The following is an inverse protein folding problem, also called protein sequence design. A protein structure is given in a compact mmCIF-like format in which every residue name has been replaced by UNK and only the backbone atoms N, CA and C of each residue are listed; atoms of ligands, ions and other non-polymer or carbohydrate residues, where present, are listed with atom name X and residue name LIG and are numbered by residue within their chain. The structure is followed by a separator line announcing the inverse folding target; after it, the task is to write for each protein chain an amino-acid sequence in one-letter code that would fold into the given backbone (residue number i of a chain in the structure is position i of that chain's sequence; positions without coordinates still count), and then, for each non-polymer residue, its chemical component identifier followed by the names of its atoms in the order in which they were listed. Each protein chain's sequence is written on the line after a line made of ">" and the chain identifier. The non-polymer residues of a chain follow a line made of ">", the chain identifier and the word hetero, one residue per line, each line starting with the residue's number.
data_IF_203838287369
#
_entry.id   IF_203838287369
#
_cell.length_a   1.000
_cell.length_b   1.000
_cell.length_c   1.000
_cell.angle_alpha   90.00
_cell.angle_beta   90.00
_cell.angle_gamma   90.00
#
_symmetry.space_group_name_H-M   'P 1'
#
loop_
_entity.id
_entity.type
_entity.pdbx_description
1 polymer ?
#
# COMPACT_ATOMS: atom_id res chain seq x y z
N UNK A 1 -2.42 -1.30 -64.92
CA UNK A 1 -1.58 -1.03 -63.11
C UNK A 1 -1.62 -2.12 -61.88
N UNK A 2 -0.88 -2.95 -61.74
CA UNK A 2 -1.34 -3.82 -60.87
C UNK A 2 -0.76 -3.88 -59.91
N UNK A 3 -2.43 -3.48 -59.21
CA UNK A 3 -2.05 -3.08 -57.51
C UNK A 3 -1.24 -4.14 -56.79
N UNK A 4 -0.39 -3.64 -55.83
CA UNK A 4 0.53 -4.48 -54.91
C UNK A 4 -0.85 -4.70 -54.05
N UNK A 5 -0.77 -6.33 -53.82
CA UNK A 5 -1.51 -6.93 -52.38
C UNK A 5 -1.54 -5.63 -51.27
N UNK A 6 -2.12 -5.65 -50.45
CA UNK A 6 -1.62 -5.39 -49.13
C UNK A 6 -1.07 -5.78 -48.06
N UNK A 7 -0.34 -4.77 -47.60
CA UNK A 7 1.33 -5.63 -47.19
C UNK A 7 0.54 -6.28 -45.35
N UNK A 8 -0.50 -6.23 -45.52
CA UNK A 8 -1.41 -6.51 -44.30
C UNK A 8 -1.99 -8.10 -44.03
N UNK A 9 -1.99 -8.80 -45.56
CA UNK A 9 -2.57 -9.95 -45.37
C UNK A 9 -2.10 -10.82 -44.42
N UNK A 10 -3.21 -11.68 -43.78
CA UNK A 10 -3.23 -12.17 -42.82
C UNK A 10 -1.71 -13.97 -43.04
N UNK A 11 -2.14 -14.13 -44.74
CA UNK A 11 -1.23 -15.08 -44.76
C UNK A 11 0.39 -14.91 -44.82
N UNK A 12 0.62 -13.29 -45.26
CA UNK A 12 1.96 -12.97 -45.30
C UNK A 12 2.52 -13.18 -43.64
N UNK A 13 1.98 -12.56 -42.54
CA UNK A 13 2.58 -12.60 -40.91
C UNK A 13 2.32 -13.84 -40.42
N UNK A 14 1.69 -15.06 -40.93
CA UNK A 14 1.47 -16.11 -40.79
C UNK A 14 3.01 -16.74 -41.16
N UNK A 15 3.74 -16.53 -41.97
CA UNK A 15 5.06 -16.75 -42.47
C UNK A 15 6.28 -16.16 -41.29
N UNK A 16 5.98 -15.36 -40.36
CA UNK A 16 7.39 -14.31 -39.88
C UNK A 16 7.37 -15.74 -38.63
N UNK A 17 8.19 -14.85 -37.99
CA UNK A 17 9.23 -15.88 -36.72
C UNK A 17 7.86 -14.93 -36.03
N UNK A 18 7.17 -15.45 -34.77
CA UNK A 18 6.94 -14.97 -33.84
C UNK A 18 7.71 -13.75 -32.88
N UNK A 19 6.80 -12.68 -33.12
CA UNK A 19 7.90 -11.28 -32.19
C UNK A 19 7.37 -11.82 -30.77
N UNK A 20 7.20 -12.43 -30.33
CA UNK A 20 6.96 -13.10 -28.75
C UNK A 20 7.87 -14.17 -28.29
N UNK A 21 8.32 -14.71 -27.67
CA UNK A 21 9.08 -15.36 -27.69
C UNK A 21 8.07 -16.56 -26.94
N UNK A 22 8.64 -17.71 -27.49
CA UNK A 22 8.60 -19.42 -27.77
C UNK A 22 8.32 -19.90 -26.18
N UNK A 23 8.98 -19.57 -24.67
CA UNK A 23 9.20 -19.27 -23.36
C UNK A 23 9.04 -18.23 -22.97
N UNK A 24 7.97 -18.18 -21.69
CA UNK A 24 7.49 -16.43 -20.83
C UNK A 24 8.03 -17.06 -19.92
N UNK A 25 9.32 -16.47 -19.37
CA UNK A 25 10.08 -16.21 -18.40
C UNK A 25 9.55 -15.24 -17.10
N UNK A 26 8.55 -14.82 -17.84
CA UNK A 26 7.72 -13.81 -16.75
C UNK A 26 6.82 -13.25 -16.66
N UNK A 27 5.26 -13.43 -15.85
CA UNK A 27 4.04 -12.81 -16.62
C UNK A 27 3.81 -11.64 -15.65
N UNK A 28 3.54 -10.43 -16.05
CA UNK A 28 2.69 -9.57 -15.24
C UNK A 28 1.53 -9.85 -14.84
N UNK A 29 1.44 -9.42 -13.42
CA UNK A 29 0.30 -9.61 -12.45
C UNK A 29 -0.37 -8.23 -12.50
N UNK A 30 0.70 -6.80 -12.55
CA UNK A 30 0.57 -5.79 -12.66
C UNK A 30 1.48 -5.52 -13.63
N UNK A 31 0.81 -4.37 -14.80
CA UNK A 31 1.88 -3.83 -15.67
C UNK A 31 3.05 -3.33 -14.98
N UNK A 32 3.58 -3.20 -16.14
CA UNK A 32 5.28 -2.96 -15.57
C UNK A 32 5.17 -1.33 -15.63
N UNK A 33 4.65 -0.82 -14.55
CA UNK A 33 4.69 0.38 -14.96
C UNK A 33 4.65 1.21 -12.98
N UNK A 34 6.04 2.00 -13.28
CA UNK A 34 6.02 3.09 -12.24
C UNK A 34 4.38 3.55 -11.75
N UNK A 35 4.24 3.92 -10.60
CA UNK A 35 3.57 4.68 -9.73
C UNK A 35 3.81 6.38 -9.77
N UNK A 36 3.00 6.87 -10.09
CA UNK A 36 3.55 8.68 -9.18
C UNK A 36 2.86 8.61 -7.88
N UNK A 37 3.71 7.24 -6.79
CA UNK A 37 3.71 7.63 -5.51
C UNK A 37 4.34 6.70 -5.09
N UNK A 38 4.95 6.51 -4.26
CA UNK A 38 5.93 5.98 -3.42
C UNK A 38 4.77 5.40 -2.05
N UNK A 39 5.01 4.06 -1.75
CA UNK A 39 4.14 4.19 -0.23
C UNK A 39 5.27 4.35 0.81
N UNK A 40 4.65 4.92 1.65
CA UNK A 40 5.91 5.12 2.90
C UNK A 40 6.19 4.02 3.70
N UNK A 41 7.66 3.71 4.47
CA UNK A 41 7.41 2.77 5.34
C UNK A 41 6.57 2.76 6.78
N UNK A 42 5.88 1.96 7.33
CA UNK A 42 5.19 2.34 8.57
C UNK A 42 6.24 1.65 9.69
N UNK A 43 6.42 2.98 9.94
CA UNK A 43 7.37 3.16 11.14
C UNK A 43 6.75 3.42 12.54
N UNK A 44 6.89 3.02 13.55
CA UNK A 44 6.11 3.30 15.19
C UNK A 44 7.01 3.88 15.28
N UNK A 45 6.71 4.88 16.27
CA UNK A 45 7.35 5.98 16.71
C UNK A 45 7.94 5.19 18.32
N UNK A 46 8.56 5.34 18.60
CA UNK A 46 9.61 4.90 19.87
C UNK A 46 8.79 5.98 20.88
N UNK A 47 7.33 4.92 21.40
CA UNK A 47 6.94 5.75 22.49
C UNK A 47 6.97 4.56 23.73
N UNK A 48 6.64 4.65 25.00
CA UNK A 48 6.43 4.17 26.37
C UNK A 48 4.77 3.61 26.12
N UNK A 49 4.73 2.41 25.96
CA UNK A 49 3.07 1.97 25.91
C UNK A 49 2.71 2.18 26.94
N UNK A 50 2.83 2.72 28.08
CA UNK A 50 2.19 2.76 28.97
C UNK A 50 2.08 2.16 29.77
N UNK A 51 2.18 0.81 29.53
CA UNK A 51 1.83 -0.24 30.23
C UNK A 51 2.21 -0.71 32.23
N UNK A 52 3.61 0.34 32.34
CA UNK A 52 3.35 0.08 33.83
C UNK A 52 2.57 0.93 34.62
N UNK A 53 1.99 1.84 34.01
CA UNK A 53 1.21 2.86 34.61
C UNK A 53 -0.65 2.19 34.79
N UNK A 54 -0.45 1.26 33.45
CA UNK A 54 -1.41 0.55 33.09
C UNK A 54 -1.70 -0.79 34.16
N UNK A 55 -0.43 -1.61 34.43
CA UNK A 55 -0.24 -2.76 35.50
C UNK A 55 -0.89 -1.97 36.91
N UNK A 56 -0.29 -0.97 37.21
CA UNK A 56 -0.74 0.00 38.46
C UNK A 56 -2.10 -0.01 38.71
N UNK A 57 -2.83 0.49 37.79
CA UNK A 57 -4.14 0.60 37.82
C UNK A 57 -5.10 -0.19 37.78
N UNK A 58 -4.55 -1.06 37.08
CA UNK A 58 -4.92 -3.01 37.32
C UNK A 58 -4.70 -3.44 38.50
N UNK A 59 -3.77 -3.55 39.27
CA UNK A 59 -3.64 -4.00 40.42
C UNK A 59 -4.19 -2.62 41.92
N UNK A 60 -4.69 -1.87 40.90
CA UNK A 60 -5.52 -0.95 42.44
C UNK A 60 -6.99 -1.53 41.98
N UNK A 61 -7.45 -1.57 41.19
CA UNK A 61 -8.89 -2.00 40.81
C UNK A 61 -9.20 -3.52 41.39
N UNK A 62 -8.32 -4.84 41.06
CA UNK A 62 -8.16 -5.70 41.73
C UNK A 62 -8.45 -5.69 42.98
N UNK A 63 -7.76 -4.62 43.88
CA UNK A 63 -7.96 -4.78 45.15
C UNK A 63 -9.13 -4.37 45.84
N UNK A 64 -10.18 -3.51 45.09
CA UNK A 64 -11.33 -2.74 45.34
C UNK A 64 -12.32 -3.34 44.31
N UNK A 65 -12.18 -4.53 43.88
CA UNK A 65 -13.66 -5.20 43.36
C UNK A 65 -14.36 -4.50 41.73
N UNK A 66 -12.91 -3.40 41.53
CA UNK A 66 -13.07 -2.65 40.33
C UNK A 66 -13.97 -1.16 40.81
N UNK A 67 -13.72 -1.21 41.49
CA UNK A 67 -14.35 0.38 42.01
C UNK A 67 -13.06 1.89 41.91
N UNK A 68 -13.67 2.58 40.79
CA UNK A 68 -12.77 3.39 40.51
C UNK A 68 -12.18 4.60 41.05
N UNK A 69 -13.24 4.86 42.05
CA UNK A 69 -13.18 6.01 43.21
C UNK A 69 -11.64 5.74 43.80
N UNK A 70 -11.40 4.76 44.28
CA UNK A 70 -10.17 4.92 45.52
C UNK A 70 -9.09 4.32 44.38
N UNK A 71 -8.84 4.08 43.33
CA UNK A 71 -8.16 3.59 42.31
C UNK A 71 -7.64 5.66 41.15
N UNK A 72 -8.74 6.69 41.53
CA UNK A 72 -7.88 7.90 40.77
C UNK A 72 -6.82 8.27 40.62
N UNK A 73 -6.08 7.92 41.77
CA UNK A 73 -4.35 8.36 41.32
C UNK A 73 -3.57 7.48 39.86
N UNK A 74 -3.57 6.66 40.32
CA UNK A 74 -3.45 5.51 39.11
C UNK A 74 -4.05 5.75 38.06
N UNK A 75 -5.39 5.95 37.51
CA UNK A 75 -6.13 6.53 36.34
C UNK A 75 -5.45 7.78 36.38
N UNK A 76 -5.32 8.46 36.98
CA UNK A 76 -4.61 10.32 36.44
C UNK A 76 -3.42 9.90 35.91
N UNK A 77 -2.49 9.26 36.29
CA UNK A 77 -1.23 8.73 36.20
C UNK A 77 -1.38 8.30 34.58
N UNK A 78 -1.96 7.22 34.28
CA UNK A 78 -2.42 6.49 33.15
C UNK A 78 -2.61 7.54 32.31
N UNK A 79 -3.82 8.18 32.36
CA UNK A 79 -4.01 8.65 31.17
C UNK A 79 -3.06 10.65 31.23
N UNK A 80 -1.97 10.43 32.08
CA UNK A 80 -1.13 11.57 31.68
C UNK A 80 -0.39 10.86 30.72
N UNK A 81 -0.09 9.95 30.98
CA UNK A 81 1.15 8.78 29.83
C UNK A 81 0.71 8.57 28.69
N UNK A 82 -0.65 8.43 28.22
CA UNK A 82 -1.32 8.34 27.22
C UNK A 82 -1.69 9.56 26.73
N UNK A 83 -2.11 10.70 26.83
CA UNK A 83 -1.88 11.79 26.46
C UNK A 83 -0.70 12.62 26.27
N UNK A 84 0.46 12.12 26.68
CA UNK A 84 1.71 12.33 26.21
C UNK A 84 2.17 11.54 24.94
N UNK A 85 1.53 10.23 24.85
CA UNK A 85 1.81 8.99 23.87
C UNK A 85 1.43 9.53 22.85
N UNK A 86 0.20 9.56 22.54
CA UNK A 86 -0.61 10.74 21.75
C UNK A 86 0.06 12.21 21.28
N UNK A 87 0.32 12.87 21.82
CA UNK A 87 1.06 13.91 21.39
C UNK A 87 2.58 13.85 20.48
N UNK A 88 3.36 12.66 21.30
CA UNK A 88 4.50 12.31 19.91
C UNK A 88 3.88 11.77 18.80
N UNK A 89 2.89 10.90 18.97
CA UNK A 89 2.63 10.73 17.36
C UNK A 89 1.47 11.49 16.91
N UNK A 90 1.21 12.12 17.27
CA UNK A 90 0.47 13.37 16.49
C UNK A 90 1.76 14.08 15.35
N UNK A 91 2.92 14.63 16.75
CA UNK A 91 4.02 15.62 16.15
C UNK A 91 4.87 14.93 15.32
N UNK A 92 5.21 13.50 15.89
CA UNK A 92 5.55 12.51 14.60
C UNK A 92 4.97 12.26 13.00
N UNK A 93 3.62 12.56 12.91
CA UNK A 93 2.88 11.91 11.69
C UNK A 93 2.66 13.41 11.24
N UNK A 94 2.82 14.98 12.29
CA UNK A 94 2.99 16.12 11.41
C UNK A 94 4.27 16.28 10.89
N UNK A 95 5.35 15.68 11.44
CA UNK A 95 6.63 15.67 11.01
C UNK A 95 6.91 14.98 9.63
N UNK A 96 6.15 13.79 9.79
CA UNK A 96 6.07 12.71 8.73
C UNK A 96 5.45 13.32 7.16
N UNK A 97 4.55 13.48 7.25
CA UNK A 97 3.46 14.60 6.31
C UNK A 97 4.27 15.71 5.87
N UNK A 98 4.95 16.72 6.81
CA UNK A 98 5.87 17.90 6.19
C UNK A 98 7.23 16.92 5.58
N UNK A 99 7.60 15.89 5.63
CA UNK A 99 8.61 15.33 5.30
C UNK A 99 10.34 15.49 6.06
N UNK A 100 10.13 15.86 6.93
CA UNK A 100 11.01 16.62 8.12
C UNK A 100 11.76 15.39 8.60
N UNK A 101 10.72 15.07 9.28
CA UNK A 101 11.57 12.95 10.14
C UNK A 101 11.10 12.29 8.53
N UNK A 102 11.93 12.64 7.56
CA UNK A 102 12.88 11.33 6.95
C UNK A 102 13.62 10.46 7.66
N UNK A 103 13.13 9.38 7.07
CA UNK A 103 14.15 8.50 7.69
C UNK A 103 16.11 8.48 7.40
N UNK A 104 16.43 9.71 8.15
CA UNK A 104 17.97 9.58 8.15
C UNK A 104 18.43 8.51 7.94
N UNK A 105 18.18 7.10 6.91
CA UNK A 105 19.38 6.37 6.61
C UNK A 105 20.38 7.04 7.36
N UNK A 106 21.28 6.20 8.01
CA UNK A 106 22.69 6.37 8.02
C UNK A 106 23.75 7.54 6.88
N UNK A 107 23.46 7.30 5.49
CA UNK A 107 23.49 7.89 4.58
C UNK A 107 22.51 9.24 4.59
N UNK A 108 23.29 10.49 5.29
CA UNK A 108 22.34 12.23 5.13
C UNK A 108 21.77 12.43 3.50
N UNK A 109 21.55 11.31 2.25
CA UNK A 109 21.53 12.14 1.16
C UNK A 109 20.22 11.49 0.52
N UNK A 110 19.16 11.13 1.13
CA UNK A 110 18.28 10.36 0.70
C UNK A 110 16.69 11.18 1.13
N UNK A 111 15.81 11.65 -0.14
CA UNK A 111 14.59 12.52 0.37
C UNK A 111 13.48 11.34 1.12
N UNK A 112 12.61 12.17 2.02
CA UNK A 112 11.66 11.43 2.66
C UNK A 112 11.09 11.20 1.21
N UNK A 113 9.93 9.75 1.74
CA UNK A 113 8.93 9.12 1.01
C UNK A 113 7.47 10.87 0.59
N UNK A 114 7.48 11.43 1.81
CA UNK A 114 6.68 12.61 1.14
C UNK A 114 6.84 13.41 0.55
N UNK A 115 8.67 13.99 0.57
CA UNK A 115 9.35 14.59 -0.46
C UNK A 115 9.20 14.51 -1.55
N UNK A 116 9.60 13.17 -1.37
CA UNK A 116 9.56 12.07 -3.02
C UNK A 116 8.39 12.68 -3.40
N UNK A 117 6.75 11.92 -2.71
CA UNK A 117 5.59 12.31 -3.52
C UNK A 117 5.38 13.33 -3.91
N UNK A 118 5.50 14.67 -3.20
CA UNK A 118 5.72 15.69 -3.41
C UNK A 118 6.30 16.08 -5.18
N UNK A 119 7.74 15.95 -5.21
CA UNK A 119 8.42 15.82 -6.68
C UNK A 119 7.82 15.19 -7.85
N UNK A 120 6.93 14.00 -7.50
CA UNK A 120 6.36 12.90 -8.62
C UNK A 120 5.04 13.40 -8.92
N UNK A 121 4.52 14.75 -7.87
CA UNK A 121 3.05 15.42 -8.16
C UNK A 121 3.58 15.88 -8.88
N UNK A 122 4.37 17.40 -8.93
CA UNK A 122 5.12 18.21 -9.82
C UNK A 122 5.15 17.78 -11.38
N UNK A 123 6.43 16.45 -11.60
CA UNK A 123 6.41 15.99 -12.86
C UNK A 123 5.45 14.77 -12.53
N UNK A 124 4.22 14.64 -12.79
CA UNK A 124 4.04 13.43 -13.45
C UNK A 124 4.24 12.69 -14.06
N UNK A 125 4.55 11.33 -14.52
CA UNK A 125 4.73 10.46 -15.63
C UNK A 125 3.78 10.13 -16.43
N UNK A 126 3.44 11.14 -17.47
CA UNK A 126 2.68 11.27 -18.29
C UNK A 126 1.60 9.71 -19.44
N UNK A 127 2.81 8.66 -19.41
CA UNK A 127 2.57 7.36 -20.01
C UNK A 127 2.32 6.55 -19.09
N UNK A 128 2.46 6.62 -18.08
CA UNK A 128 2.08 5.72 -16.90
C UNK A 128 0.67 5.86 -16.41
N UNK A 129 -0.39 5.42 -17.04
CA UNK A 129 -1.74 4.89 -17.00
C UNK A 129 -1.96 5.59 -15.69
N UNK A 130 -2.70 6.62 -15.27
CA UNK A 130 -3.63 7.06 -13.95
C UNK A 130 -4.50 5.96 -13.84
N UNK A 131 -4.04 5.30 -12.50
CA UNK A 131 -4.47 4.56 -12.01
C UNK A 131 -5.98 3.51 -12.69
N UNK A 132 -6.19 2.68 -13.84
CA UNK A 132 -7.47 2.41 -14.33
C UNK A 132 -7.39 0.93 -13.70
N UNK A 133 -6.43 0.77 -12.87
CA UNK A 133 -7.46 -0.99 -12.57
C UNK A 133 -8.66 -0.74 -11.91
N UNK A 134 -9.39 -0.17 -13.13
CA UNK A 134 -10.81 -0.76 -12.61
C UNK A 134 -10.51 -1.94 -12.01
N UNK A 135 -10.59 -2.04 -11.20
CA UNK A 135 -11.06 -3.27 -9.79
C UNK A 135 -12.71 -3.50 -10.62
N UNK A 136 -12.24 -4.56 -11.79
CA UNK A 136 -13.48 -4.71 -12.65
C UNK A 136 -14.75 -4.68 -12.08
N UNK A 137 -15.31 -3.84 -11.52
CA UNK A 137 -16.88 -4.35 -11.13
C UNK A 137 -17.40 -5.08 -11.35
N UNK A 138 -17.68 -6.49 -10.28
CA UNK A 138 -18.18 -7.75 -10.98
C UNK A 138 -19.20 -7.75 -12.35
N UNK A 139 -19.23 -8.10 -13.35
CA UNK A 139 -20.64 -8.17 -13.86
C UNK A 139 -21.81 -8.85 -13.12
N UNK A 140 -22.94 -8.48 -12.76
CA UNK A 140 -23.78 -8.82 -12.30
C UNK A 140 -24.19 -10.29 -11.90
N UNK A 141 -23.58 -10.60 -13.12
CA UNK A 141 -23.91 -12.04 -13.67
C UNK A 141 -22.65 -13.45 -13.48
N UNK A 142 -21.26 -12.49 -12.65
CA UNK A 142 -20.22 -13.14 -12.49
C UNK A 142 -20.53 -13.81 -11.31
N UNK A 143 -20.35 -15.22 -11.03
CA UNK A 143 -20.45 -15.94 -9.66
C UNK A 143 -19.10 -15.74 -8.49
N UNK A 144 -19.07 -15.80 -7.37
CA UNK A 144 -17.66 -15.48 -6.98
C UNK A 144 -16.81 -16.54 -6.71
N UNK A 145 -17.72 -17.93 -6.92
CA UNK A 145 -16.65 -18.88 -7.21
C UNK A 145 -15.49 -19.01 -8.40
N UNK A 146 -15.61 -18.00 -8.99
CA UNK A 146 -14.88 -17.77 -10.31
C UNK A 146 -13.71 -17.21 -10.17
N UNK A 147 -13.57 -16.46 -9.08
CA UNK A 147 -12.78 -15.21 -8.32
C UNK A 147 -11.55 -16.62 -7.66
N UNK A 148 -12.11 -16.95 -6.71
CA UNK A 148 -11.71 -17.95 -5.65
C UNK A 148 -10.43 -18.36 -5.84
N UNK A 149 -11.08 -18.95 -6.97
CA UNK A 149 -9.88 -20.31 -7.27
C UNK A 149 -9.02 -20.43 -8.55
N UNK A 150 -8.50 -18.50 -8.98
CA UNK A 150 -8.15 -19.00 -10.40
C UNK A 150 -8.41 -19.34 -11.39
N UNK A 151 -9.51 -19.80 -11.86
CA UNK A 151 -9.94 -20.79 -12.71
C UNK A 151 -9.84 -20.06 -14.34
N UNK A 152 -10.18 -18.67 -14.36
CA UNK A 152 -9.90 -17.90 -15.87
C UNK A 152 -8.68 -18.38 -16.59
N UNK A 153 -7.56 -19.01 -16.04
CA UNK A 153 -6.51 -20.01 -17.23
C UNK A 153 -6.90 -21.28 -17.84
N UNK A 154 -8.17 -22.00 -17.21
CA UNK A 154 -8.07 -22.91 -17.72
C UNK A 154 -8.58 -22.91 -18.76
N UNK A 155 -7.66 -23.80 -19.54
CA UNK A 155 -8.10 -24.20 -21.27
C UNK A 155 -9.31 -25.02 -21.21
N UNK A 156 -10.30 -24.81 -21.84
CA UNK A 156 -11.67 -25.18 -22.02
C UNK A 156 -12.89 -25.01 -21.42
N UNK A 157 -13.15 -23.97 -20.50
CA UNK A 157 -14.45 -23.51 -20.29
C UNK A 157 -14.68 -22.20 -21.13
N UNK A 158 -16.33 -21.86 -21.58
CA UNK A 158 -16.55 -21.16 -21.96
C UNK A 158 -17.00 -19.92 -20.93
N UNK A 159 -16.22 -18.48 -20.95
CA UNK A 159 -15.99 -17.33 -20.60
C UNK A 159 -17.06 -16.75 -20.37
#
# INVERSE_FOLDING_TARGET
>A
MLFTSPLFDAKVLARGRTVYPRKMFFSEILPLCSKNKVSARRMRVAGSSCTQELQALFGCLKKWEFDDKPCAKQHQAYMICVNEAEKLVEEYKRAAEKGTLGERSHSGSMPSSAQLNKIMQLFPQPDLGRPPYRQMKRLPSQSYADDIFHRKHIKGKRS
#
